data_IF_431623469478
#
_entry.id   IF_431623469478
#
_cell.length_a   1.000
_cell.length_b   1.000
_cell.length_c   1.000
_cell.angle_alpha   90.00
_cell.angle_beta   90.00
_cell.angle_gamma   90.00
#
_symmetry.space_group_name_H-M   'P 1'
#
loop_
_entity.id
_entity.type
_entity.pdbx_description
1 polymer ?
#
# COMPACT_ATOMS: atom_id res chain seq x y z
N UNK A 1 35.40 -59.76 7.60
CA UNK A 1 33.89 -58.98 8.96
C UNK A 1 34.22 -57.40 8.38
N UNK A 2 33.14 -57.09 7.32
CA UNK A 2 32.82 -55.48 7.32
C UNK A 2 31.60 -55.30 8.03
N UNK A 3 32.24 -53.85 7.93
CA UNK A 3 31.35 -53.15 8.73
C UNK A 3 30.58 -52.09 7.72
N UNK A 4 29.27 -52.72 7.98
CA UNK A 4 28.55 -51.26 7.03
C UNK A 4 28.52 -50.28 7.95
N UNK A 5 28.95 -49.21 7.68
CA UNK A 5 28.08 -47.49 7.98
C UNK A 5 26.70 -47.36 7.13
N UNK A 6 25.74 -47.23 8.15
CA UNK A 6 24.42 -46.82 8.05
C UNK A 6 24.95 -45.29 8.16
N UNK A 7 24.71 -44.67 6.81
CA UNK A 7 24.21 -43.06 6.85
C UNK A 7 23.13 -42.92 7.10
N UNK A 8 22.61 -42.17 8.38
CA UNK A 8 21.36 -41.96 8.80
C UNK A 8 21.60 -40.07 8.20
N UNK A 9 20.52 -40.11 6.90
CA UNK A 9 20.00 -39.15 6.89
C UNK A 9 19.19 -38.59 7.03
N UNK A 10 19.51 -37.30 7.87
CA UNK A 10 18.62 -36.51 8.70
C UNK A 10 17.94 -35.47 7.76
N UNK A 11 16.58 -36.08 7.44
CA UNK A 11 15.02 -35.10 6.71
C UNK A 11 15.24 -33.66 7.82
N UNK A 12 15.76 -32.60 7.25
CA UNK A 12 15.44 -31.40 7.87
C UNK A 12 14.04 -31.13 6.61
N UNK A 13 12.94 -31.42 7.70
CA UNK A 13 11.94 -30.97 7.45
C UNK A 13 11.44 -29.13 6.91
N UNK A 14 12.13 -28.71 6.53
CA UNK A 14 11.61 -27.01 6.21
C UNK A 14 10.23 -27.11 6.28
N UNK A 15 9.66 -27.02 7.17
CA UNK A 15 7.87 -26.17 7.32
C UNK A 15 8.09 -25.28 6.31
N UNK A 16 7.57 -25.54 5.71
CA UNK A 16 6.57 -24.81 4.37
C UNK A 16 6.08 -23.29 5.08
N UNK A 17 6.85 -22.36 4.76
CA UNK A 17 6.30 -21.33 5.12
C UNK A 17 4.48 -21.10 4.64
N UNK A 18 3.54 -21.11 5.84
CA UNK A 18 2.63 -20.73 5.46
C UNK A 18 2.12 -19.48 5.66
N UNK A 19 1.61 -18.80 5.30
CA UNK A 19 0.81 -17.42 5.19
C UNK A 19 -0.46 -17.60 5.44
N UNK A 20 -1.23 -16.68 7.11
CA UNK A 20 -1.91 -17.01 7.11
C UNK A 20 -3.30 -16.12 6.59
N UNK A 21 -4.47 -17.15 5.73
CA UNK A 21 -5.40 -16.79 5.02
C UNK A 21 -6.56 -15.21 5.63
N UNK A 22 -6.58 -14.40 3.99
CA UNK A 22 -7.71 -13.63 4.81
C UNK A 22 -6.64 -12.12 4.57
N UNK A 23 -7.69 -10.98 4.46
CA UNK A 23 -6.75 -10.05 4.49
C UNK A 23 -8.02 -9.14 5.55
N UNK A 24 -7.44 -8.31 6.14
CA UNK A 24 -7.86 -7.17 7.58
C UNK A 24 -7.85 -6.49 7.34
N UNK A 25 -8.73 -5.30 7.64
CA UNK A 25 -9.03 -4.12 7.65
C UNK A 25 -7.86 -3.20 8.77
N UNK A 26 -7.24 -2.24 8.99
CA UNK A 26 -6.63 -1.31 10.09
C UNK A 26 -7.46 -1.62 11.45
N UNK A 27 -8.57 -1.46 11.24
CA UNK A 27 -9.79 -1.56 13.04
C UNK A 27 -10.39 -2.84 13.07
N UNK A 28 -10.13 -3.61 12.07
CA UNK A 28 -10.75 -4.96 12.38
C UNK A 28 -9.60 -6.13 12.13
N UNK A 29 -8.40 -6.06 12.80
CA UNK A 29 -7.08 -6.65 12.84
C UNK A 29 -7.46 -7.76 13.76
N UNK A 30 -6.85 -9.36 13.77
CA UNK A 30 -7.51 -10.31 14.43
C UNK A 30 -6.10 -10.67 15.33
N UNK A 31 -6.08 -9.76 16.11
CA UNK A 31 -4.80 -9.50 17.00
C UNK A 31 -5.24 -10.86 17.87
N UNK A 32 -5.81 -11.38 18.32
CA UNK A 32 -6.00 -12.33 19.08
C UNK A 32 -5.76 -13.45 18.54
N UNK A 33 -5.92 -13.87 17.61
CA UNK A 33 -5.47 -14.81 16.47
C UNK A 33 -3.79 -15.26 16.43
N UNK A 34 -3.47 -13.73 15.99
CA UNK A 34 -1.95 -13.61 15.92
C UNK A 34 -1.33 -13.70 17.13
N UNK A 35 -1.53 -13.38 18.09
CA UNK A 35 -1.16 -13.95 19.75
C UNK A 35 -1.07 -15.24 19.41
N UNK A 36 -1.71 -15.86 19.39
CA UNK A 36 -2.76 -17.41 20.05
C UNK A 36 -1.58 -18.00 18.95
N UNK A 37 -1.50 -17.38 17.58
CA UNK A 37 -0.60 -18.42 16.52
C UNK A 37 1.02 -18.07 16.95
N UNK A 38 1.42 -16.60 17.48
CA UNK A 38 2.89 -16.43 16.86
C UNK A 38 3.40 -15.75 18.46
N UNK A 39 2.41 -15.78 19.30
CA UNK A 39 3.27 -15.25 20.57
C UNK A 39 3.29 -13.64 20.69
N UNK A 40 2.70 -13.01 19.43
CA UNK A 40 2.75 -11.46 19.22
C UNK A 40 0.97 -10.67 19.64
N UNK A 41 1.11 -9.99 19.99
CA UNK A 41 -0.14 -9.20 19.84
C UNK A 41 -0.01 -7.96 19.40
N UNK A 42 -0.26 -7.25 18.09
CA UNK A 42 -0.30 -5.81 17.75
C UNK A 42 -1.35 -4.91 18.72
N UNK A 43 -0.08 -3.93 18.47
CA UNK A 43 -1.06 -2.75 20.00
C UNK A 43 -2.03 -2.38 19.12
N UNK A 44 -2.88 -0.96 19.29
CA UNK A 44 -3.26 0.25 18.56
C UNK A 44 -2.88 0.90 17.83
N UNK A 45 -1.15 0.89 18.76
CA UNK A 45 -0.39 2.21 18.51
C UNK A 45 0.81 1.61 16.88
N UNK A 46 0.99 -0.34 17.06
CA UNK A 46 1.33 -0.47 15.83
C UNK A 46 0.37 -0.64 14.90
N UNK A 47 -0.94 -0.78 15.04
CA UNK A 47 -2.01 -1.05 13.73
C UNK A 47 -2.40 0.40 13.04
N UNK A 48 -2.13 1.60 14.29
CA UNK A 48 -1.96 3.38 13.81
C UNK A 48 -1.14 3.75 12.27
N UNK A 49 -0.07 3.13 13.52
CA UNK A 49 1.30 3.27 12.47
C UNK A 49 1.70 2.67 11.12
N UNK A 50 1.10 1.87 11.39
CA UNK A 50 1.37 0.43 9.66
C UNK A 50 0.02 1.46 9.10
N UNK A 51 -0.92 1.98 9.62
CA UNK A 51 -2.05 2.27 8.71
C UNK A 51 -1.75 3.98 8.23
N UNK A 52 -0.88 4.47 9.03
CA UNK A 52 -0.55 5.89 8.50
C UNK A 52 0.53 5.67 7.80
N UNK A 53 1.67 5.07 7.52
CA UNK A 53 2.44 4.84 7.50
C UNK A 53 2.42 4.42 5.56
N UNK A 54 1.42 3.12 5.94
CA UNK A 54 0.84 2.74 4.33
C UNK A 54 -0.06 4.00 3.46
N UNK A 55 0.08 4.05 2.39
CA UNK A 55 -0.25 4.59 0.83
C UNK A 55 -0.93 4.16 -0.06
N UNK A 56 -1.86 4.75 -0.43
CA UNK A 56 -2.66 4.47 -1.90
C UNK A 56 -1.79 5.58 -2.58
N UNK A 57 -1.51 4.92 -3.71
CA UNK A 57 -1.23 5.58 -4.98
C UNK A 57 -2.99 5.89 -5.73
N UNK A 58 -3.29 7.05 -6.33
CA UNK A 58 -4.02 7.05 -7.01
C UNK A 58 -4.74 5.83 -8.18
N UNK A 59 -5.75 5.39 -8.56
CA UNK A 59 -6.25 3.83 -9.01
C UNK A 59 -5.69 2.81 -8.69
N UNK A 60 -4.81 1.93 -7.81
CA UNK A 60 -4.40 0.79 -7.54
C UNK A 60 -2.98 0.34 -6.92
N UNK A 61 -2.20 1.33 -6.83
CA UNK A 61 -1.09 0.69 -6.37
C UNK A 61 -0.95 1.18 -4.66
N UNK A 62 -0.19 0.42 -4.16
CA UNK A 62 0.49 0.38 -2.58
C UNK A 62 1.64 1.32 -2.55
N UNK A 63 1.85 2.03 -1.73
CA UNK A 63 2.91 2.58 -1.51
C UNK A 63 3.27 2.72 0.27
N UNK A 64 4.71 3.43 0.90
CA UNK A 64 4.90 3.56 2.14
C UNK A 64 5.54 4.61 2.07
N UNK A 65 5.60 5.45 3.36
CA UNK A 65 6.20 6.23 3.87
C UNK A 65 7.53 5.63 4.39
N UNK A 66 9.13 5.91 3.89
CA UNK A 66 10.07 5.44 4.53
C UNK A 66 10.98 6.35 4.98
N UNK A 67 10.62 7.66 5.32
CA UNK A 67 11.32 8.51 6.15
C UNK A 67 10.50 9.69 7.01
N UNK A 68 10.94 10.17 7.97
CA UNK A 68 10.24 11.15 8.31
C UNK A 68 9.98 12.67 7.35
N UNK A 69 10.62 12.55 6.54
CA UNK A 69 10.64 13.52 5.38
C UNK A 69 10.06 13.59 4.00
N UNK A 70 8.72 12.62 4.17
CA UNK A 70 8.28 12.39 3.07
C UNK A 70 8.64 11.66 2.21
N UNK A 71 9.63 10.73 2.00
CA UNK A 71 10.27 9.82 1.12
C UNK A 71 9.15 8.55 1.21
N UNK A 72 8.82 8.34 0.22
CA UNK A 72 7.73 6.86 -0.34
C UNK A 72 8.73 6.13 -1.22
N UNK A 73 8.31 4.79 -0.50
CA UNK A 73 8.52 3.73 -1.55
C UNK A 73 7.37 2.71 -2.32
N UNK A 74 7.59 2.69 -3.53
CA UNK A 74 6.64 2.29 -4.37
C UNK A 74 7.33 1.03 -5.50
N UNK A 75 6.45 0.56 -6.41
CA UNK A 75 7.19 -0.53 -7.41
C UNK A 75 7.08 0.55 -8.80
N UNK A 76 7.58 0.42 -9.59
CA UNK A 76 8.42 1.20 -11.11
C UNK A 76 7.50 1.39 -11.70
N UNK A 77 6.75 0.05 -11.52
CA UNK A 77 5.19 0.39 -12.72
C UNK A 77 4.25 1.52 -12.47
N UNK A 78 3.92 1.64 -10.77
CA UNK A 78 3.61 2.67 -10.70
C UNK A 78 3.83 4.13 -11.08
N UNK A 79 5.10 4.04 -11.32
CA UNK A 79 5.47 6.00 -11.10
C UNK A 79 6.08 5.81 -12.68
N UNK A 80 6.37 4.53 -13.41
CA UNK A 80 6.87 5.23 -14.81
C UNK A 80 5.70 5.92 -15.58
N UNK A 81 4.94 5.97 -15.41
CA UNK A 81 4.05 7.33 -16.20
C UNK A 81 4.05 8.50 -15.77
N UNK A 82 4.95 8.68 -14.71
CA UNK A 82 5.87 9.65 -14.66
C UNK A 82 6.82 10.09 -15.13
N UNK A 83 7.86 8.96 -15.28
CA UNK A 83 8.83 9.23 -15.74
C UNK A 83 8.29 9.49 -17.43
N UNK A 84 7.43 8.72 -18.09
CA UNK A 84 7.15 9.07 -18.95
C UNK A 84 6.94 10.76 -19.59
N UNK A 85 5.80 11.37 -18.57
CA UNK A 85 5.30 12.53 -18.58
C UNK A 85 6.38 13.64 -18.76
N UNK A 86 7.66 13.07 -17.54
CA UNK A 86 8.64 14.24 -17.51
C UNK A 86 9.73 13.81 -18.60
N UNK A 87 10.17 12.83 -19.36
CA UNK A 87 10.90 12.52 -20.36
C UNK A 87 10.42 13.79 -21.40
N UNK A 88 11.93 14.10 -22.04
CA UNK A 88 12.35 15.34 -22.70
C UNK A 88 13.29 15.13 -23.37
N UNK A 89 12.87 15.15 -24.61
CA UNK A 89 14.16 14.72 -25.50
C UNK A 89 15.55 15.59 -25.30
N UNK A 90 16.94 15.50 -25.14
CA UNK A 90 17.38 13.86 -25.41
C UNK A 90 17.69 12.87 -24.47
N UNK A 91 16.86 13.47 -23.00
CA UNK A 91 16.92 12.80 -21.99
C UNK A 91 15.22 12.24 -21.74
N UNK A 92 15.42 10.25 -22.03
CA UNK A 92 14.47 9.45 -21.83
C UNK A 92 14.53 9.26 -20.26
N UNK A 93 13.62 9.58 -19.77
CA UNK A 93 13.76 8.86 -18.40
C UNK A 93 13.26 7.99 -17.84
N UNK A 94 12.72 6.98 -18.71
CA UNK A 94 12.16 5.53 -19.15
C UNK A 94 13.21 4.70 -19.57
N UNK A 95 14.20 5.16 -20.06
CA UNK A 95 15.08 4.17 -20.68
C UNK A 95 16.20 4.75 -20.04
N UNK A 96 17.01 5.85 -19.40
CA UNK A 96 18.54 6.02 -18.80
C UNK A 96 17.85 5.92 -17.63
N UNK A 97 16.51 5.75 -16.77
CA UNK A 97 16.56 5.93 -15.55
C UNK A 97 16.55 7.48 -14.49
N UNK A 98 16.16 7.67 -13.57
CA UNK A 98 16.32 8.89 -12.82
C UNK A 98 16.89 8.89 -11.39
N UNK A 99 17.67 9.61 -11.15
CA UNK A 99 18.22 10.01 -9.54
C UNK A 99 18.00 11.21 -9.03
N UNK A 100 17.43 11.95 -8.33
CA UNK A 100 17.53 12.92 -7.83
C UNK A 100 18.67 13.25 -6.44
N UNK A 101 19.76 13.77 -7.03
CA UNK A 101 21.02 13.64 -5.99
C UNK A 101 20.37 14.56 -4.84
N UNK A 102 19.87 15.45 -4.67
CA UNK A 102 19.50 16.83 -3.82
C UNK A 102 17.65 17.10 -4.25
N UNK A 103 17.41 17.90 -3.01
CA UNK A 103 15.99 17.81 -3.26
C UNK A 103 15.53 18.54 -4.11
N UNK A 104 16.45 19.48 -4.35
CA UNK A 104 16.00 20.77 -5.80
C UNK A 104 16.16 20.07 -7.21
N UNK A 105 16.84 18.41 -6.89
CA UNK A 105 16.93 18.09 -8.42
C UNK A 105 15.37 16.99 -8.60
N UNK A 106 14.65 16.86 -7.61
CA UNK A 106 13.68 16.11 -7.67
C UNK A 106 12.40 16.99 -8.38
N UNK A 107 11.74 16.14 -9.40
CA UNK A 107 10.87 16.30 -10.45
C UNK A 107 9.18 16.22 -10.27
N UNK A 108 8.74 17.50 -10.28
CA UNK A 108 7.21 17.25 -9.80
C UNK A 108 6.69 16.13 -10.48
N UNK A 109 5.64 15.04 -10.03
CA UNK A 109 4.88 14.12 -10.92
C UNK A 109 3.56 14.85 -11.47
N UNK A 110 3.38 15.01 -12.84
CA UNK A 110 1.93 15.39 -13.00
C UNK A 110 0.92 14.62 -12.53
N UNK A 111 -0.15 15.32 -12.13
CA UNK A 111 -1.02 14.59 -11.71
C UNK A 111 -1.12 13.20 -10.88
N UNK A 112 0.45 12.96 -10.07
CA UNK A 112 0.18 11.72 -9.15
C UNK A 112 -0.04 12.16 -8.29
N UNK A 113 -1.29 11.19 -7.24
CA UNK A 113 -1.32 11.42 -5.66
C UNK A 113 -0.87 10.56 -4.83
N UNK A 114 -0.37 10.74 -3.63
CA UNK A 114 -0.52 9.54 -2.80
C UNK A 114 -2.35 9.97 -1.59
N UNK A 115 -2.34 8.97 -1.49
CA UNK A 115 -3.83 8.74 -0.07
C UNK A 115 -3.11 7.99 0.87
N UNK A 116 -2.88 8.74 2.17
CA UNK A 116 -2.80 8.15 3.60
C UNK A 116 -4.24 8.44 4.04
N UNK A 117 -4.39 7.07 4.53
CA UNK A 117 -5.38 6.81 5.66
C UNK A 117 -5.39 7.36 6.88
N UNK A 118 -6.23 7.86 7.04
CA UNK A 118 -5.90 9.31 8.40
C UNK A 118 -7.02 8.13 9.62
N UNK A 119 -8.34 7.98 8.70
CA UNK A 119 -8.89 7.61 9.92
C UNK A 119 -10.41 6.20 9.24
N UNK A 120 -11.04 5.45 9.88
CA UNK A 120 -12.02 4.84 9.55
C UNK A 120 -13.08 5.19 10.41
N UNK A 121 -14.62 5.52 9.80
CA UNK A 121 -15.73 5.06 10.39
C UNK A 121 -17.01 4.41 10.08
N UNK A 122 -16.83 3.86 11.16
CA UNK A 122 -18.28 2.90 10.20
C UNK A 122 -19.54 4.05 10.13
N UNK A 123 -20.15 3.62 9.21
CA UNK A 123 -21.54 4.62 8.86
C UNK A 123 -22.40 3.74 8.19
N UNK A 124 -22.89 2.65 8.76
CA UNK A 124 -23.48 0.95 8.50
C UNK A 124 -24.75 1.68 9.04
N UNK A 125 -24.93 1.98 10.34
CA UNK A 125 -26.00 2.59 10.91
C UNK A 125 -26.97 3.55 9.86
N UNK A 126 -26.31 4.58 8.89
CA UNK A 126 -27.05 5.79 8.32
C UNK A 126 -27.22 5.06 7.15
N UNK A 127 -26.30 3.98 6.62
CA UNK A 127 -26.74 3.67 5.38
C UNK A 127 -27.90 2.87 5.54
N UNK A 128 -27.55 1.72 6.67
CA UNK A 128 -29.39 1.03 6.87
C UNK A 128 -30.32 1.48 6.97
N UNK A 129 -30.16 3.58 8.06
CA UNK A 129 -31.52 4.22 8.20
C UNK A 129 -31.85 4.34 6.95
N UNK A 130 -31.41 5.04 5.71
CA UNK A 130 -31.44 5.43 4.54
C UNK A 130 -32.22 3.98 3.36
N UNK A 131 -31.89 3.31 3.43
CA UNK A 131 -32.19 1.97 2.39
C UNK A 131 -33.50 1.39 3.43
N UNK A 132 -33.91 1.56 4.60
CA UNK A 132 -34.70 0.77 5.39
C UNK A 132 -36.33 1.35 4.59
N UNK A 133 -36.77 0.48 4.75
CA UNK A 133 -38.18 -0.24 4.10
C UNK A 133 -38.19 -0.26 2.22
N UNK A 134 -37.62 0.12 1.81
CA UNK A 134 -36.96 -0.12 0.43
C UNK A 134 -36.39 -1.53 -0.15
N UNK A 135 -36.94 -1.77 -1.57
CA UNK A 135 -36.64 -2.64 -2.24
C UNK A 135 -35.99 -2.49 -3.20
N UNK A 136 -35.42 -3.39 -4.24
CA UNK A 136 -35.15 -3.41 -6.00
C UNK A 136 -34.27 -1.67 -6.35
N UNK A 137 -34.85 -1.32 -7.10
CA UNK A 137 -34.23 -0.04 -7.39
C UNK A 137 -34.28 0.73 -7.09
N UNK A 138 -35.33 0.92 -5.84
CA UNK A 138 -35.62 2.17 -5.08
C UNK A 138 -34.68 2.23 -3.98
N UNK A 139 -34.47 0.88 -3.42
CA UNK A 139 -33.14 0.67 -1.96
C UNK A 139 -31.76 0.98 -2.53
N UNK A 140 -31.48 0.35 -4.23
CA UNK A 140 -30.15 0.79 -4.74
C UNK A 140 -30.02 2.78 -4.45
N UNK A 141 -31.34 3.16 -4.83
CA UNK A 141 -31.01 4.36 -5.45
C UNK A 141 -30.65 5.24 -4.35
N UNK A 142 -31.58 4.67 -3.11
CA UNK A 142 -31.03 5.00 -1.65
C UNK A 142 -29.45 4.67 -1.55
N UNK A 143 -29.24 4.02 -1.41
CA UNK A 143 -27.63 3.41 -1.12
C UNK A 143 -26.86 4.57 -1.64
N UNK A 144 -26.84 4.57 -2.77
CA UNK A 144 -26.06 5.75 -3.72
C UNK A 144 -26.08 6.67 -2.98
N UNK A 145 -27.41 7.43 -2.81
CA UNK A 145 -27.30 8.40 -2.44
C UNK A 145 -27.26 9.05 -0.90
N UNK A 146 -26.83 8.11 -0.16
CA UNK A 146 -26.47 8.15 1.33
C UNK A 146 -24.58 7.91 0.84
N UNK A 147 -24.29 7.28 0.48
CA UNK A 147 -23.11 7.11 0.02
C UNK A 147 -22.01 8.42 -0.50
N UNK A 148 -23.49 8.63 -1.53
CA UNK A 148 -22.32 10.09 -2.57
C UNK A 148 -22.54 11.07 -1.16
N UNK A 149 -23.56 11.66 -0.36
CA UNK A 149 -23.86 12.23 1.11
C UNK A 149 -22.61 12.20 1.54
N UNK A 150 -22.34 11.08 2.31
CA UNK A 150 -21.17 10.82 3.05
C UNK A 150 -20.33 11.27 2.68
N UNK A 151 -19.91 10.90 1.21
CA UNK A 151 -18.23 11.27 0.51
C UNK A 151 -18.37 12.76 0.64
N UNK A 152 -19.65 13.37 0.14
CA UNK A 152 -19.71 15.09 0.13
C UNK A 152 -19.31 15.60 1.42
N UNK A 153 -20.14 15.38 2.47
CA UNK A 153 -19.69 16.02 3.37
C UNK A 153 -18.59 15.83 4.47
N UNK A 154 -17.89 14.83 4.17
CA UNK A 154 -16.23 14.80 4.50
C UNK A 154 -15.61 14.90 3.71
N UNK A 155 -15.41 15.15 2.47
CA UNK A 155 -14.62 15.60 1.38
C UNK A 155 -14.82 17.24 0.78
N UNK A 156 -14.72 17.75 1.74
CA UNK A 156 -15.24 19.47 1.17
C UNK A 156 -14.05 20.34 1.23
N UNK A 157 -12.55 19.98 1.56
CA UNK A 157 -11.20 20.45 2.01
C UNK A 157 -10.61 19.60 0.09
N UNK A 158 -9.67 19.69 -0.56
CA UNK A 158 -8.86 19.14 -1.48
C UNK A 158 -8.10 18.46 -0.90
N UNK A 159 -7.18 18.73 -0.06
CA UNK A 159 -5.93 17.69 0.82
C UNK A 159 -6.88 16.61 1.85
N UNK A 160 -8.38 16.38 1.71
CA UNK A 160 -9.09 15.26 2.41
C UNK A 160 -9.77 14.72 0.89
N UNK A 161 -9.60 13.40 0.67
CA UNK A 161 -10.46 12.28 -0.06
C UNK A 161 -10.93 11.84 0.88
N UNK A 162 -12.45 11.06 0.61
CA UNK A 162 -13.53 10.21 1.41
C UNK A 162 -14.33 9.40 0.28
N UNK A 163 -13.65 7.67 0.59
CA UNK A 163 -14.32 7.16 0.18
C UNK A 163 -15.25 5.85 0.88
N UNK A 164 -16.65 5.80 0.80
CA UNK A 164 -17.56 4.56 1.23
C UNK A 164 -16.73 3.19 0.88
N UNK A 165 -16.28 2.97 1.81
CA UNK A 165 -15.85 1.25 1.27
C UNK A 165 -17.10 -0.14 1.89
N UNK A 166 -17.76 -0.90 0.92
CA UNK A 166 -18.61 -1.51 1.73
C UNK A 166 -17.70 -3.50 2.13
N UNK A 167 -17.83 -3.43 2.75
CA UNK A 167 -17.56 -4.84 3.26
C UNK A 167 -18.49 -5.72 3.47
N UNK A 168 -17.86 -7.33 3.34
CA UNK A 168 -18.74 -8.31 3.75
C UNK A 168 -20.04 -8.37 2.95
N UNK A 169 -19.80 -8.09 1.93
CA UNK A 169 -20.98 -8.27 1.10
C UNK A 169 -22.33 -7.20 1.74
N UNK A 170 -21.89 -6.01 1.73
CA UNK A 170 -23.33 -5.10 2.47
C UNK A 170 -23.20 -5.27 3.80
N UNK A 171 -22.35 -6.25 4.61
CA UNK A 171 -22.65 -6.06 5.98
C UNK A 171 -22.07 -5.30 6.86
N UNK A 172 -20.98 -4.17 6.29
CA UNK A 172 -20.90 -3.20 6.79
C UNK A 172 -20.24 -1.97 6.09
N UNK A 173 -20.50 -0.83 6.31
CA UNK A 173 -20.25 0.48 5.48
C UNK A 173 -19.30 1.25 6.44
N UNK A 174 -18.22 1.59 5.82
CA UNK A 174 -17.05 2.04 6.54
C UNK A 174 -16.76 3.47 5.75
N UNK A 175 -16.70 4.77 6.23
CA UNK A 175 -16.02 5.94 5.83
C UNK A 175 -14.73 6.16 5.72
N UNK A 176 -13.99 5.53 4.37
CA UNK A 176 -12.37 5.73 4.84
C UNK A 176 -12.16 7.80 4.28
N UNK A 177 -11.07 7.97 5.58
CA UNK A 177 -11.02 9.35 5.37
C UNK A 177 -9.41 9.54 4.67
N UNK A 178 -9.02 10.06 3.93
CA UNK A 178 -7.70 9.48 3.43
C UNK A 178 -6.89 11.73 3.58
N UNK A 179 -5.64 11.45 4.21
CA UNK A 179 -4.76 12.73 3.47
C UNK A 179 -4.76 12.88 2.14
N UNK A 180 -4.85 13.57 1.23
CA UNK A 180 -4.21 13.90 0.22
C UNK A 180 -2.86 14.58 -0.07
N UNK A 181 -1.71 14.23 -0.66
CA UNK A 181 -0.69 14.74 -1.41
C UNK A 181 -0.86 14.86 -2.58
N UNK A 182 -0.79 16.37 -3.24
CA UNK A 182 -0.54 16.22 -4.77
C UNK A 182 0.48 17.03 -5.65
N UNK A 183 1.32 17.63 -4.54
CA UNK A 183 2.86 17.82 -5.01
C UNK A 183 3.72 16.17 -4.24
N UNK A 184 4.02 15.68 -5.59
CA UNK A 184 4.50 14.31 -5.78
C UNK A 184 5.70 14.87 -6.42
N UNK A 185 6.92 14.25 -6.04
CA UNK A 185 8.14 14.69 -7.08
C UNK A 185 8.97 12.89 -7.25
N UNK A 186 9.44 13.07 -8.37
CA UNK A 186 10.22 11.89 -8.37
C UNK A 186 11.27 11.97 -8.42
N UNK A 187 12.01 11.15 -6.93
CA UNK A 187 13.51 11.00 -6.66
C UNK A 187 14.20 10.02 -7.12
N UNK A 188 13.67 8.64 -7.52
CA UNK A 188 14.57 7.62 -8.18
C UNK A 188 13.62 6.81 -8.62
N UNK A 189 13.59 6.62 -10.20
CA UNK A 189 13.13 5.04 -11.28
C UNK A 189 14.45 4.94 -11.93
N UNK A 190 14.31 3.36 -11.77
CA UNK A 190 15.50 2.80 -12.85
C UNK A 190 15.05 2.42 -13.90
N UNK A 191 16.22 2.31 -14.44
CA UNK A 191 16.08 2.26 -15.93
C UNK A 191 14.88 1.12 -16.24
N UNK A 192 14.32 1.04 -17.48
CA UNK A 192 12.79 -0.10 -17.74
C UNK A 192 13.47 -1.24 -17.93
N UNK A 193 14.22 -1.69 -18.76
CA UNK A 193 15.14 -3.09 -18.81
C UNK A 193 15.63 -3.50 -17.14
N UNK A 194 15.71 -2.71 -16.25
CA UNK A 194 16.45 -3.75 -15.22
C UNK A 194 15.17 -3.82 -14.22
N UNK A 195 14.00 -2.53 -14.28
CA UNK A 195 12.77 -2.38 -13.55
C UNK A 195 11.52 -3.22 -14.07
N UNK A 196 12.00 -4.52 -15.19
CA UNK A 196 10.97 -4.94 -16.23
C UNK A 196 11.70 -6.58 -16.40
N UNK A 197 12.47 -6.85 -15.71
CA UNK A 197 13.54 -7.96 -16.63
C UNK A 197 12.94 -9.17 -16.50
N UNK A 198 12.81 -9.80 -17.67
CA UNK A 198 11.62 -11.25 -17.96
C UNK A 198 10.44 -10.75 -18.25
N UNK A 199 9.84 -9.91 -18.35
CA UNK A 199 8.38 -8.99 -18.69
C UNK A 199 7.47 -10.00 -17.61
N UNK A 200 6.59 -9.84 -18.52
CA UNK A 200 5.20 -10.17 -17.60
C UNK A 200 4.93 -11.51 -17.57
N UNK A 201 5.66 -12.86 -17.74
CA UNK A 201 5.58 -14.28 -17.24
C UNK A 201 6.66 -14.48 -16.01
N UNK A 202 7.39 -13.43 -15.87
CA UNK A 202 8.57 -13.40 -14.96
C UNK A 202 7.64 -12.44 -13.66
N UNK A 203 6.67 -11.24 -13.82
CA UNK A 203 6.24 -10.82 -12.94
C UNK A 203 5.49 -11.28 -11.83
N UNK A 204 5.14 -12.67 -11.96
CA UNK A 204 3.94 -13.08 -11.63
C UNK A 204 5.01 -14.59 -10.79
N UNK A 205 6.40 -14.73 -11.10
CA UNK A 205 7.03 -16.09 -10.63
C UNK A 205 7.55 -15.82 -9.83
N UNK A 206 8.10 -17.02 -8.72
CA UNK A 206 9.67 -17.26 -7.76
C UNK A 206 10.65 -17.87 -8.23
N UNK A 207 11.66 -17.50 -8.29
CA UNK A 207 12.05 -16.01 -7.85
C UNK A 207 12.05 -15.01 -8.94
N UNK A 208 11.49 -13.89 -8.31
CA UNK A 208 11.49 -13.24 -9.02
C UNK A 208 12.41 -11.92 -9.35
N UNK A 209 13.21 -11.39 -10.85
CA UNK A 209 14.43 -11.13 -10.46
C UNK A 209 14.48 -9.53 -11.16
N UNK A 210 13.78 -9.10 -11.46
CA UNK A 210 13.43 -7.53 -11.96
C UNK A 210 13.16 -6.61 -10.63
N UNK A 211 13.79 -5.57 -10.90
CA UNK A 211 13.94 -4.27 -10.29
C UNK A 211 12.73 -3.22 -10.09
N UNK A 212 11.68 -3.88 -9.84
CA UNK A 212 10.83 -3.28 -9.96
C UNK A 212 10.27 -2.61 -8.66
N UNK A 213 11.00 -1.07 -8.63
CA UNK A 213 11.38 -0.44 -7.20
C UNK A 213 11.30 1.38 -7.80
N UNK A 214 10.66 2.45 -7.08
CA UNK A 214 10.63 3.70 -7.36
C UNK A 214 10.40 4.35 -5.95
N UNK A 215 10.98 5.50 -6.03
CA UNK A 215 10.87 6.17 -5.05
C UNK A 215 10.58 7.40 -4.94
N UNK A 216 9.91 8.18 -4.69
CA UNK A 216 8.52 9.64 -4.77
C UNK A 216 8.95 10.21 -3.56
N UNK A 217 8.64 11.56 -3.41
CA UNK A 217 8.64 12.16 -2.12
C UNK A 217 7.77 13.02 -2.27
N UNK A 218 6.57 13.26 -0.96
CA UNK A 218 5.43 13.87 -0.84
C UNK A 218 5.85 15.12 -0.41
N UNK A 219 5.49 16.08 -0.69
CA UNK A 219 5.45 17.91 -0.52
C UNK A 219 4.14 18.39 0.13
N UNK A 220 4.67 19.11 0.90
CA UNK A 220 3.07 20.10 1.49
C UNK A 220 3.69 21.92 1.73
N UNK A 221 3.06 22.79 1.32
CA UNK A 221 3.95 23.86 0.77
C UNK A 221 4.81 24.52 0.24
N UNK A 222 5.81 23.45 -0.73
CA UNK A 222 6.89 23.15 -1.42
C UNK A 222 8.41 22.98 -0.60
N UNK A 223 7.40 22.30 0.48
CA UNK A 223 8.73 21.54 1.52
C UNK A 223 8.23 20.18 1.66
N UNK A 224 9.53 19.00 1.92
CA UNK A 224 8.94 17.93 1.89
C UNK A 224 7.93 17.36 3.15
N UNK A 225 6.85 16.95 3.03
CA UNK A 225 5.96 16.65 4.04
C UNK A 225 6.38 15.82 5.39
N UNK A 226 5.93 16.52 6.22
CA UNK A 226 6.22 16.02 7.71
C UNK A 226 5.43 14.34 7.88
N UNK A 227 5.87 13.85 8.15
CA UNK A 227 5.44 12.17 8.03
C UNK A 227 6.27 10.95 9.11
N UNK A 228 5.81 11.98 10.13
CA UNK A 228 6.03 10.92 11.48
C UNK A 228 5.82 9.25 11.43
N UNK A 229 4.57 8.76 11.23
CA UNK A 229 5.13 7.71 10.58
C UNK A 229 5.35 6.94 9.05
N UNK A 230 6.31 6.40 9.72
CA UNK A 230 7.16 5.95 8.07
C UNK A 230 7.81 4.60 8.87
N UNK A 231 7.99 4.09 7.52
CA UNK A 231 8.64 2.45 7.86
C UNK A 231 9.99 2.43 7.95
N UNK A 232 10.85 1.92 9.04
CA UNK A 232 12.28 2.20 9.00
C UNK A 232 12.25 0.87 8.27
N UNK A 233 13.70 1.30 7.50
CA UNK A 233 14.40 0.02 6.97
C UNK A 233 15.27 -1.11 7.71
N UNK A 234 15.15 -2.15 7.22
CA UNK A 234 15.60 -3.01 8.24
C UNK A 234 17.02 -3.73 7.01
N UNK A 235 18.33 -3.18 7.55
CA UNK A 235 19.59 -3.28 6.81
C UNK A 235 19.92 -5.05 6.77
N UNK A 236 19.09 -6.00 8.21
CA UNK A 236 19.69 -7.25 8.06
C UNK A 236 18.20 -8.20 7.40
N UNK A 237 17.13 -7.60 6.72
CA UNK A 237 15.89 -8.14 6.08
C UNK A 237 14.97 -9.17 7.23
N UNK A 238 14.51 -9.88 6.56
CA UNK A 238 13.52 -10.44 7.66
C UNK A 238 14.42 -12.21 7.67
N UNK A 239 14.05 -12.80 8.80
CA UNK A 239 14.80 -13.92 8.83
C UNK A 239 13.62 -15.04 8.91
N UNK A 240 14.34 -16.38 7.83
CA UNK A 240 12.96 -17.58 7.91
C UNK A 240 12.95 -18.23 9.44
N UNK A 241 11.32 -18.26 9.59
CA UNK A 241 10.42 -18.30 10.41
C UNK A 241 9.98 -16.94 11.47
N UNK A 242 10.41 -15.73 11.07
CA UNK A 242 10.14 -14.28 11.76
C UNK A 242 8.87 -14.08 11.22
N UNK A 243 7.68 -13.57 12.29
CA UNK A 243 6.58 -13.05 11.73
C UNK A 243 6.54 -12.14 10.92
N UNK A 244 6.21 -11.70 9.57
CA UNK A 244 5.67 -10.32 8.73
C UNK A 244 4.58 -10.46 8.44
N UNK A 245 4.97 -9.09 8.54
CA UNK A 245 3.54 -8.53 7.97
C UNK A 245 3.52 -7.75 6.66
N UNK A 246 2.54 -7.53 5.90
CA UNK A 246 2.41 -6.63 4.22
C UNK A 246 0.84 -5.71 4.80
N UNK A 247 1.15 -4.65 4.47
CA UNK A 247 0.26 -3.76 4.25
C UNK A 247 0.08 -2.86 3.24
N UNK A 248 -1.02 -2.89 2.89
CA UNK A 248 -0.94 -1.88 0.78
C UNK A 248 -2.68 -1.80 1.17
N UNK A 249 -2.59 -1.06 0.19
CA UNK A 249 -4.36 -1.54 -1.17
C UNK A 249 -4.02 -2.40 -2.11
N UNK A 250 -4.63 -3.87 -2.42
CA UNK A 250 -4.15 -5.03 -3.28
C UNK A 250 -5.60 -3.75 -4.37
N UNK A 251 -4.66 -4.05 -5.72
CA UNK A 251 -5.77 -4.65 -6.65
C UNK A 251 -6.96 -5.51 -6.50
N UNK A 252 -8.03 -4.20 -7.52
CA UNK A 252 -9.18 -5.57 -7.28
C UNK A 252 -9.75 -5.90 -8.36
#
# INVERSE_FOLDING_TARGET
MLALAALVFTWFSGGAASADEGMWTFDNFPSAKVAKAYGFRPSSAFLGHLQRASLRIAGSCSASFVSPQGLVLTNHHCVVGCAEQLATPPQNLVEDGFYAKRAEDERACPAFELDQLVRIDDITRTIRAATAGKAGAAANAALHAAEARAQQSCGRDRAVRCDVVSLYHGGVYDLYRYKRYTDVRLVFVPEFAVAQFGGDPDNFNFPRFDYDVSIVRAYENGKPASTPDYLRWSANGSRAGELVFTAGNPAS
#
